data_IF_058191712122
#
_entry.id   IF_058191712122
#
_cell.length_a   1.000
_cell.length_b   1.000
_cell.length_c   1.000
_cell.angle_alpha   90.00
_cell.angle_beta   90.00
_cell.angle_gamma   90.00
#
_symmetry.space_group_name_H-M   'P 1'
#
loop_
_entity.id
_entity.type
_entity.pdbx_description
1 polymer ?
#
# COMPACT_ATOMS: atom_id res chain seq x y z
N UNK A 1 -15.57 15.82 10.27
CA UNK A 1 -15.46 14.41 10.64
C UNK A 1 -15.90 14.11 12.24
N UNK A 2 -16.82 12.92 12.35
CA UNK A 2 -17.07 12.48 13.67
C UNK A 2 -15.85 12.00 14.86
N UNK A 3 -14.61 11.60 13.64
CA UNK A 3 -13.24 10.67 14.25
C UNK A 3 -12.61 11.67 14.88
N UNK A 4 -12.64 13.25 15.07
CA UNK A 4 -11.65 13.73 15.83
C UNK A 4 -11.26 13.72 16.82
N UNK A 5 -11.66 13.57 17.83
CA UNK A 5 -11.44 13.19 19.20
C UNK A 5 -10.97 11.57 19.72
N UNK A 6 -11.22 10.52 18.24
CA UNK A 6 -10.71 9.65 18.51
C UNK A 6 -9.19 9.21 18.98
N UNK A 7 -8.76 10.20 19.38
CA UNK A 7 -7.06 10.07 19.12
C UNK A 7 -6.21 9.16 19.69
N UNK A 8 -7.14 8.46 20.61
CA UNK A 8 -6.65 6.79 21.00
C UNK A 8 -6.71 5.65 20.19
N UNK A 9 -7.41 6.02 19.14
CA UNK A 9 -7.99 4.89 17.95
C UNK A 9 -6.69 3.93 17.53
N UNK A 10 -6.37 2.44 17.87
CA UNK A 10 -5.27 1.72 17.62
C UNK A 10 -5.87 0.94 16.24
N UNK A 11 -7.22 1.10 16.04
CA UNK A 11 -7.75 0.14 15.22
C UNK A 11 -8.91 1.13 13.98
N UNK A 12 -9.22 0.87 12.94
CA UNK A 12 -10.23 1.82 12.35
C UNK A 12 -10.13 0.43 10.25
N UNK A 13 -12.02 0.57 10.58
CA UNK A 13 -12.21 0.00 9.35
C UNK A 13 -13.43 0.31 9.04
N UNK A 14 -12.79 0.54 7.43
CA UNK A 14 -14.36 1.57 6.48
C UNK A 14 -14.04 0.67 5.32
N UNK A 15 -14.11 -0.99 5.27
CA UNK A 15 -14.03 -1.28 3.70
C UNK A 15 -15.87 -1.51 3.75
N UNK A 16 -15.68 -2.02 2.28
CA UNK A 16 -17.33 -1.93 1.64
C UNK A 16 -17.79 -0.32 1.81
N UNK A 17 -17.12 0.94 1.48
CA UNK A 17 -18.04 2.20 1.50
C UNK A 17 -17.97 2.28 0.17
N UNK A 18 -18.30 3.44 0.72
CA UNK A 18 -18.34 4.83 -1.28
C UNK A 18 -17.21 5.45 -1.19
N UNK A 19 -16.07 5.28 -0.19
CA UNK A 19 -15.11 6.51 0.06
C UNK A 19 -14.44 6.46 -1.10
N UNK A 20 -14.40 7.86 -1.76
CA UNK A 20 -13.18 8.05 -2.78
C UNK A 20 -12.26 8.80 -2.86
N UNK A 21 -12.49 9.25 -1.09
CA UNK A 21 -10.78 10.53 -0.79
C UNK A 21 -11.41 10.10 0.64
N UNK A 22 -9.69 10.10 1.13
CA UNK A 22 -9.27 9.65 2.46
C UNK A 22 -9.67 11.12 3.35
N UNK A 23 -10.01 11.24 3.75
CA UNK A 23 -10.13 12.68 5.09
C UNK A 23 -11.01 12.32 6.38
N UNK A 24 -10.43 13.34 6.94
CA UNK A 24 -10.32 13.17 8.36
C UNK A 24 -10.56 12.07 9.41
N UNK A 25 -8.72 11.64 9.44
CA UNK A 25 -8.15 11.19 10.16
C UNK A 25 -7.01 11.45 10.45
N UNK A 26 -6.87 13.24 10.28
CA UNK A 26 -5.66 13.75 10.56
C UNK A 26 -5.05 13.83 11.95
N UNK A 27 -6.49 13.44 12.72
CA UNK A 27 -5.75 13.41 14.61
C UNK A 27 -6.11 11.84 15.13
N UNK A 28 -5.98 10.83 14.11
CA UNK A 28 -6.02 9.64 14.77
C UNK A 28 -4.50 9.30 14.49
N UNK A 29 -3.78 9.91 15.59
CA UNK A 29 -2.14 10.33 15.43
C UNK A 29 -1.70 8.31 15.78
N UNK A 30 -2.56 7.95 16.90
CA UNK A 30 -2.07 6.36 17.43
C UNK A 30 -2.45 5.44 16.45
N UNK A 31 -2.96 5.38 15.40
CA UNK A 31 -3.86 4.14 14.62
C UNK A 31 -2.28 3.51 14.18
N UNK A 32 -2.91 2.22 14.12
CA UNK A 32 -2.24 0.73 13.96
C UNK A 32 -2.67 0.03 12.39
N UNK A 33 -3.67 0.04 12.80
CA UNK A 33 -4.41 -0.30 11.41
C UNK A 33 -5.43 0.38 10.76
N UNK A 34 -5.51 -0.06 9.53
CA UNK A 34 -6.47 1.05 8.69
C UNK A 34 -6.76 -0.25 7.47
N UNK A 35 -7.85 -0.42 7.52
CA UNK A 35 -8.66 -0.69 6.31
C UNK A 35 -10.06 0.12 5.70
N UNK A 36 -9.59 0.31 4.27
CA UNK A 36 -10.49 1.13 3.31
C UNK A 36 -9.96 0.20 2.46
N UNK A 37 -10.18 -1.25 2.08
CA UNK A 37 -10.56 -2.73 1.07
C UNK A 37 -12.04 -2.08 0.66
N UNK A 38 -12.44 -2.42 -0.79
CA UNK A 38 -13.57 -2.41 -1.42
C UNK A 38 -14.14 -1.24 -1.58
N UNK A 39 -12.84 0.26 -1.86
CA UNK A 39 -13.74 1.67 -1.75
C UNK A 39 -13.65 1.70 -3.25
N UNK A 40 -13.96 3.62 -2.97
CA UNK A 40 -13.77 3.77 -4.62
C UNK A 40 -12.01 5.20 -4.74
N UNK A 41 -11.09 4.69 -4.10
CA UNK A 41 -10.41 5.57 -3.65
C UNK A 41 -9.54 5.72 -4.96
N UNK A 42 -8.96 6.54 -5.45
CA UNK A 42 -8.05 7.04 -6.33
C UNK A 42 -6.52 7.54 -6.27
N UNK A 43 -6.31 8.44 -5.27
CA UNK A 43 -5.24 8.75 -4.69
C UNK A 43 -5.21 8.40 -3.22
N UNK A 44 -4.15 8.04 -3.15
CA UNK A 44 -3.82 7.80 -1.38
C UNK A 44 -3.52 9.42 -1.01
N UNK A 45 -3.32 9.49 -0.14
CA UNK A 45 -3.50 11.28 0.35
C UNK A 45 -4.03 11.35 1.77
N UNK A 46 -3.52 12.28 2.02
CA UNK A 46 -3.87 12.74 3.76
C UNK A 46 -3.61 11.57 4.75
N UNK A 47 -2.93 10.80 4.77
CA UNK A 47 -2.13 9.91 6.07
C UNK A 47 -1.28 9.93 6.52
N UNK A 48 -0.42 11.55 6.35
CA UNK A 48 1.14 12.06 6.91
C UNK A 48 1.07 11.85 8.38
N UNK A 49 0.06 12.06 9.16
CA UNK A 49 0.02 12.26 10.63
C UNK A 49 -0.03 10.57 10.95
N UNK A 50 -0.33 9.71 10.05
CA UNK A 50 0.00 8.36 10.40
C UNK A 50 1.06 7.34 11.11
N UNK A 51 1.80 8.00 11.67
CA UNK A 51 3.24 7.69 11.66
C UNK A 51 3.19 6.19 12.35
N UNK A 52 2.58 6.08 12.71
CA UNK A 52 2.26 4.88 13.61
C UNK A 52 1.96 3.75 12.78
N UNK A 53 0.74 3.90 12.01
CA UNK A 53 0.63 2.82 10.86
C UNK A 53 1.60 1.56 10.84
N UNK A 54 0.89 0.20 11.07
CA UNK A 54 1.39 -1.22 10.89
C UNK A 54 0.89 -1.67 9.61
N UNK A 55 -0.47 -1.45 9.32
CA UNK A 55 -1.14 -2.52 8.80
C UNK A 55 -2.18 -1.23 7.38
N UNK A 56 -1.91 -1.01 6.49
CA UNK A 56 -2.92 -0.68 5.26
C UNK A 56 -2.96 -1.32 4.68
N UNK A 57 -4.70 -1.85 4.78
CA UNK A 57 -5.66 -2.09 3.76
C UNK A 57 -6.07 -1.09 2.43
N UNK A 58 -5.88 -1.14 1.35
CA UNK A 58 -6.62 -0.82 0.39
C UNK A 58 -6.62 -1.27 -0.86
N UNK A 59 -6.78 -2.70 -0.86
CA UNK A 59 -7.76 -3.63 -1.91
C UNK A 59 -8.86 -3.37 -2.28
N UNK A 60 -9.03 -3.55 -4.08
CA UNK A 60 -10.36 -3.72 -4.55
C UNK A 60 -10.59 -1.54 -4.62
N UNK A 61 -9.56 -0.94 -5.06
CA UNK A 61 -9.93 0.51 -4.75
C UNK A 61 -9.44 0.69 -6.04
N UNK A 62 -9.40 1.85 -6.70
CA UNK A 62 -8.89 2.53 -7.74
C UNK A 62 -7.78 3.27 -8.10
N UNK A 63 -6.53 2.95 -7.75
CA UNK A 63 -5.07 3.77 -7.37
C UNK A 63 -4.60 3.03 -8.55
N UNK A 64 -3.96 3.88 -9.29
CA UNK A 64 -3.73 3.87 -10.55
C UNK A 64 -1.65 4.26 -9.93
N UNK A 65 -1.46 5.00 -8.98
CA UNK A 65 0.00 5.03 -8.19
C UNK A 65 0.20 5.27 -7.19
N UNK A 66 1.47 4.49 -6.24
CA UNK A 66 1.64 4.63 -5.42
C UNK A 66 2.53 5.55 -4.94
N UNK A 67 1.24 6.72 -4.08
CA UNK A 67 1.63 7.83 -3.42
C UNK A 67 1.61 8.18 -2.20
N UNK A 68 2.04 9.35 -1.72
CA UNK A 68 1.05 9.17 0.14
C UNK A 68 1.38 8.73 0.89
N UNK A 69 2.60 7.61 0.72
CA UNK A 69 3.02 6.83 1.90
C UNK A 69 4.50 7.28 2.59
N UNK A 70 5.14 8.41 2.09
CA UNK A 70 6.42 8.68 2.49
C UNK A 70 6.72 8.89 4.11
N UNK A 71 5.53 9.16 4.70
CA UNK A 71 5.58 9.02 6.20
C UNK A 71 5.42 8.07 6.79
N UNK A 72 4.84 7.40 6.14
CA UNK A 72 4.30 5.34 7.00
C UNK A 72 5.67 4.63 6.86
N UNK A 73 6.51 5.18 7.56
CA UNK A 73 8.00 4.27 8.17
C UNK A 73 7.90 3.15 9.02
N UNK A 74 6.80 2.84 9.63
CA UNK A 74 6.43 1.77 10.71
C UNK A 74 5.48 0.58 9.71
N UNK A 75 4.84 1.50 8.74
CA UNK A 75 4.28 -0.21 7.58
C UNK A 75 4.93 -1.02 7.57
N UNK A 76 4.01 -2.36 7.96
CA UNK A 76 5.01 -3.60 7.67
C UNK A 76 4.12 -4.60 6.62
N UNK A 77 2.39 -4.30 6.57
CA UNK A 77 1.61 -4.82 5.91
C UNK A 77 1.20 -3.56 4.96
N UNK A 78 1.43 -4.00 3.74
CA UNK A 78 0.66 -2.95 2.53
C UNK A 78 -0.26 -3.88 1.29
N UNK A 79 -1.14 -3.52 1.68
CA UNK A 79 -2.08 -4.38 0.41
C UNK A 79 -3.13 -3.58 -0.39
N UNK A 80 -2.33 -3.60 -1.66
CA UNK A 80 -2.88 -2.85 -2.84
C UNK A 80 -3.41 -3.64 -4.08
N UNK A 81 -3.62 -5.11 -3.95
CA UNK A 81 -4.01 -5.71 -4.82
C UNK A 81 -5.66 -5.36 -5.28
N UNK A 82 -5.81 -5.39 -6.64
CA UNK A 82 -7.23 -5.01 -7.47
C UNK A 82 -7.31 -3.69 -7.57
N UNK A 83 -5.86 -3.22 -8.06
CA UNK A 83 -5.65 -1.78 -8.61
C UNK A 83 -5.83 -1.42 -10.11
N UNK A 84 -5.07 -0.40 -10.39
CA UNK A 84 -5.33 -0.10 -11.35
C UNK A 84 -3.55 0.20 -11.46
N UNK A 85 -2.43 0.07 -10.46
CA UNK A 85 -1.60 -0.07 -10.12
C UNK A 85 -0.22 -0.04 -11.74
N UNK A 86 0.50 0.78 -12.21
CA UNK A 86 0.81 0.46 -13.60
C UNK A 86 2.32 0.20 -13.49
N UNK A 87 3.36 0.83 -12.44
CA UNK A 87 4.56 0.75 -12.09
C UNK A 87 4.66 0.52 -10.29
N UNK A 88 6.03 -0.21 -10.15
CA UNK A 88 6.81 0.02 -8.82
C UNK A 88 7.79 1.06 -8.52
N UNK A 89 7.01 2.04 -8.21
CA UNK A 89 7.84 3.34 -7.89
C UNK A 89 6.77 3.94 -6.06
N UNK A 90 7.43 4.89 -5.59
CA UNK A 90 6.65 5.41 -4.19
C UNK A 90 6.85 4.52 -3.01
N UNK A 91 7.37 3.56 -3.35
CA UNK A 91 7.67 2.79 -1.81
C UNK A 91 9.24 2.60 -1.37
N UNK A 92 9.92 3.71 -1.72
CA UNK A 92 11.29 3.72 -1.70
C UNK A 92 11.66 3.89 0.57
N UNK A 93 10.72 4.45 1.05
CA UNK A 93 10.64 5.36 2.10
C UNK A 93 10.13 4.07 3.20
N UNK A 94 9.55 3.10 2.69
CA UNK A 94 8.52 2.03 3.14
C UNK A 94 9.75 0.49 3.95
N UNK A 95 10.56 1.37 4.64
CA UNK A 95 12.17 0.15 4.76
C UNK A 95 11.53 -0.79 5.64
N UNK A 96 10.56 -1.14 6.40
CA UNK A 96 9.94 -1.96 7.08
C UNK A 96 8.93 -3.05 6.81
N UNK A 97 8.20 -2.94 5.44
CA UNK A 97 7.43 -4.04 4.71
C UNK A 97 8.30 -5.18 4.71
N UNK A 98 7.15 -6.05 5.36
CA UNK A 98 7.86 -7.24 5.24
C UNK A 98 6.82 -7.97 3.78
N UNK A 99 5.38 -7.63 4.18
CA UNK A 99 4.30 -8.01 2.93
C UNK A 99 3.87 -6.78 2.13
N UNK A 100 4.06 -7.23 0.72
CA UNK A 100 3.58 -6.37 0.01
C UNK A 100 2.70 -7.14 -1.24
N UNK A 101 1.33 -6.90 -1.29
CA UNK A 101 0.39 -7.69 -1.89
C UNK A 101 0.00 -6.53 -3.10
N UNK A 102 0.56 -6.92 -4.56
CA UNK A 102 0.06 -6.42 -5.87
C UNK A 102 -0.45 -6.68 -6.47
N UNK A 103 -1.28 -7.91 -6.27
CA UNK A 103 -1.47 -9.01 -7.50
C UNK A 103 -2.90 -8.23 -7.95
N UNK A 104 -3.03 -8.58 -9.21
CA UNK A 104 -4.13 -8.11 -9.96
C UNK A 104 -3.91 -6.85 -10.63
N UNK A 105 -3.08 -6.09 -10.68
CA UNK A 105 -2.90 -4.57 -10.93
C UNK A 105 -1.83 -4.69 -12.48
N UNK A 106 -1.63 -3.51 -13.32
CA UNK A 106 -1.51 -2.95 -14.35
C UNK A 106 0.54 -3.14 -14.42
N UNK A 107 1.12 -3.73 -13.26
CA UNK A 107 2.69 -3.58 -13.61
C UNK A 107 2.93 -4.26 -14.71
N UNK A 108 3.51 -3.62 -15.40
CA UNK A 108 4.36 -4.49 -16.23
C UNK A 108 5.64 -4.73 -16.56
N UNK A 109 6.46 -3.54 -15.51
CA UNK A 109 7.78 -3.99 -15.52
C UNK A 109 8.24 -3.91 -14.04
N UNK A 110 9.19 -5.00 -13.45
CA UNK A 110 9.65 -5.46 -12.61
C UNK A 110 10.97 -5.43 -12.65
N UNK A 111 11.75 -4.47 -11.68
CA UNK A 111 13.23 -4.40 -11.75
C UNK A 111 13.82 -4.59 -10.30
N UNK A 112 15.04 -4.75 -9.95
CA UNK A 112 15.46 -4.99 -8.30
C UNK A 112 15.49 -3.39 -8.04
N UNK A 113 16.08 -2.87 -8.51
CA UNK A 113 16.49 -1.34 -8.27
C UNK A 113 14.94 -0.39 -7.57
N UNK A 114 14.14 -0.75 -7.92
CA UNK A 114 12.90 -0.45 -7.24
C UNK A 114 12.37 -1.33 -5.64
N UNK A 115 12.97 -2.07 -5.51
CA UNK A 115 13.14 -3.36 -4.40
C UNK A 115 14.37 -2.33 -3.58
N UNK A 116 15.08 -1.75 -3.49
CA UNK A 116 17.03 -1.70 -2.76
C UNK A 116 16.34 -0.86 -1.78
N UNK A 117 15.31 -0.31 -1.31
CA UNK A 117 15.27 -0.13 0.14
C UNK A 117 14.28 -0.79 0.99
N UNK A 118 13.38 -1.89 0.25
CA UNK A 118 12.83 -2.77 1.01
C UNK A 118 13.30 -4.05 1.68
N UNK A 119 14.24 -3.46 2.59
CA UNK A 119 15.55 -4.72 3.15
C UNK A 119 14.39 -6.06 3.89
N UNK A 120 13.08 -5.62 4.30
CA UNK A 120 13.00 -6.41 4.79
C UNK A 120 11.51 -6.97 4.22
N UNK A 121 11.40 -7.01 3.33
CA UNK A 121 10.26 -7.45 2.61
C UNK A 121 10.80 -8.96 2.18
N UNK A 122 9.97 -10.02 2.73
CA UNK A 122 9.56 -11.17 2.86
C UNK A 122 8.74 -11.84 1.86
N UNK A 123 7.68 -10.93 0.96
CA UNK A 123 7.04 -11.79 0.36
C UNK A 123 5.74 -10.31 -0.23
N UNK A 124 6.16 -10.56 -1.54
CA UNK A 124 6.29 -9.59 -2.61
C UNK A 124 4.90 -10.66 -3.39
N UNK A 125 3.44 -10.18 -3.56
CA UNK A 125 2.76 -10.70 -4.57
C UNK A 125 2.43 -10.40 -5.81
N UNK A 126 3.14 -10.58 -7.34
CA UNK A 126 3.22 -9.84 -7.98
C UNK A 126 1.75 -10.34 -9.42
N UNK A 127 1.54 -11.65 -8.97
CA UNK A 127 0.65 -12.59 -9.70
C UNK A 127 -0.78 -11.61 -10.22
N UNK A 128 -1.10 -11.81 -11.90
CA UNK A 128 -2.36 -11.14 -12.37
C UNK A 128 -2.10 -9.82 -12.52
N UNK A 129 -0.36 -9.53 -12.83
CA UNK A 129 -0.09 -8.31 -13.91
C UNK A 129 0.22 -8.88 -14.95
N UNK A 130 0.61 -7.76 -15.67
CA UNK A 130 0.68 -7.57 -17.21
C UNK A 130 2.55 -7.97 -17.67
N UNK A 131 2.81 -8.37 -16.35
CA UNK A 131 4.46 -8.32 -16.19
C UNK A 131 5.06 -8.73 -17.69
N UNK A 132 6.21 -8.38 -18.34
CA UNK A 132 6.90 -8.98 -19.32
C UNK A 132 7.87 -10.15 -18.92
N UNK A 133 7.89 -11.37 -19.88
CA UNK A 133 8.98 -12.08 -19.93
C UNK A 133 9.92 -11.95 -18.96
N UNK A 134 10.84 -10.77 -19.25
CA UNK A 134 11.79 -10.42 -18.47
C UNK A 134 11.75 -10.04 -17.16
N UNK A 135 10.11 -8.86 -17.25
CA UNK A 135 10.39 -8.78 -15.33
C UNK A 135 9.96 -10.31 -14.55
N UNK A 136 9.15 -11.32 -15.34
CA UNK A 136 8.84 -12.76 -14.63
C UNK A 136 10.32 -12.81 -14.09
N UNK A 137 11.03 -12.98 -15.14
CA UNK A 137 12.92 -13.43 -14.99
C UNK A 137 13.41 -12.55 -13.63
N UNK A 138 13.14 -11.32 -13.60
CA UNK A 138 14.15 -10.66 -12.87
C UNK A 138 12.83 -11.12 -11.22
N UNK A 139 11.90 -11.05 -11.20
CA UNK A 139 11.27 -11.53 -10.30
C UNK A 139 11.09 -12.90 -9.39
N UNK A 140 11.39 -13.39 -10.32
CA UNK A 140 11.41 -14.89 -10.17
C UNK A 140 13.15 -15.12 -9.41
N UNK A 141 14.24 -14.15 -10.17
CA UNK A 141 15.53 -14.35 -9.57
C UNK A 141 15.49 -13.60 -8.08
N UNK A 142 14.68 -12.60 -8.12
CA UNK A 142 14.62 -12.21 -6.69
C UNK A 142 13.77 -12.73 -5.60
N UNK A 143 12.69 -13.97 -5.84
CA UNK A 143 11.94 -14.23 -4.84
C UNK A 143 12.55 -15.74 -4.62
N UNK A 144 13.66 -15.96 -4.76
CA UNK A 144 14.29 -17.25 -5.28
C UNK A 144 13.32 -18.37 -5.29
N UNK A 145 12.88 -18.11 -6.47
CA UNK A 145 11.13 -19.19 -6.64
C UNK A 145 12.03 -19.82 -8.75
#
# INVERSE_FOLDING_TARGET
SGLGGLENLGWLTLNDNKISQIRGLESLHNLKVLNLTNNLIEHVENLDNLRYLIKLELSNNKIQKIEGLENLRNLQELFLDRNYIKKLEGINTLEKVIILFLESNEISDFNNNSMENLKNLNFLFLNENPLTPQSWICYKKWSRL
#
